data_IF_887481260145
#
_entry.id   IF_887481260145
#
_cell.length_a   1.000
_cell.length_b   1.000
_cell.length_c   1.000
_cell.angle_alpha   90.00
_cell.angle_beta   90.00
_cell.angle_gamma   90.00
#
_symmetry.space_group_name_H-M   'P 1'
#
loop_
_entity.id
_entity.type
_entity.pdbx_description
1 polymer ?
#
# COMPACT_ATOMS: atom_id res chain seq x y z
N UNK A 1 12.98 22.70 19.23
CA UNK A 1 14.08 22.71 18.58
C UNK A 1 13.76 22.85 17.22
N UNK A 2 13.85 23.53 15.88
CA UNK A 2 13.00 24.09 14.65
C UNK A 2 13.99 22.78 13.81
N UNK A 3 12.71 22.57 12.94
CA UNK A 3 13.20 21.18 12.28
C UNK A 3 14.02 21.47 10.92
N UNK A 4 15.19 21.15 10.79
CA UNK A 4 16.55 21.53 9.94
C UNK A 4 16.44 21.07 8.42
N UNK A 5 16.46 21.80 7.92
CA UNK A 5 16.33 22.06 6.27
C UNK A 5 17.65 21.35 5.77
N UNK A 6 17.76 20.07 5.26
CA UNK A 6 18.60 19.11 4.47
C UNK A 6 18.34 19.03 3.21
N UNK A 7 19.15 18.47 2.62
CA UNK A 7 19.05 17.59 1.65
C UNK A 7 18.87 15.78 1.54
N UNK A 8 18.22 15.51 0.98
CA UNK A 8 17.76 13.84 0.88
C UNK A 8 19.33 13.28 1.30
N UNK A 9 20.07 13.63 0.24
CA UNK A 9 21.46 12.70 0.03
C UNK A 9 22.50 13.48 1.23
N UNK A 10 22.06 13.75 1.83
CA UNK A 10 23.04 14.40 3.17
C UNK A 10 22.93 13.30 4.21
N UNK A 11 21.25 12.59 4.14
CA UNK A 11 20.55 12.11 5.08
C UNK A 11 20.78 10.35 4.85
N UNK A 12 20.52 10.22 3.90
CA UNK A 12 20.43 8.47 3.06
C UNK A 12 21.90 8.44 2.08
N UNK A 13 22.01 7.33 1.62
CA UNK A 13 22.96 6.79 1.08
C UNK A 13 22.21 5.74 -0.24
N UNK A 14 22.74 6.16 -1.46
CA UNK A 14 22.41 4.99 -2.70
C UNK A 14 22.25 3.25 -2.06
N UNK A 15 21.24 2.39 -2.49
CA UNK A 15 21.68 0.80 -2.01
C UNK A 15 21.06 0.65 -4.32
N UNK A 16 21.69 -0.25 -4.78
CA UNK A 16 22.03 -0.64 -5.77
C UNK A 16 22.48 -2.01 -5.85
N UNK A 17 22.49 -2.67 -7.14
CA UNK A 17 22.70 -3.55 -7.47
C UNK A 17 22.41 -4.82 -6.54
N UNK A 18 22.86 -6.27 -6.89
CA UNK A 18 22.25 -7.44 -6.50
C UNK A 18 24.05 -8.77 -7.12
N UNK A 19 23.78 -9.33 -5.69
CA UNK A 19 24.40 -10.23 -4.99
C UNK A 19 24.42 -11.95 -6.11
N UNK A 20 23.58 -11.56 -6.74
CA UNK A 20 23.42 -12.73 -7.65
C UNK A 20 22.47 -13.47 -7.32
N UNK A 21 21.85 -13.58 -6.06
CA UNK A 21 20.74 -14.52 -6.13
C UNK A 21 19.53 -13.96 -7.06
N UNK A 22 18.87 -14.83 -7.41
CA UNK A 22 17.58 -14.72 -7.93
C UNK A 22 16.06 -15.58 -7.11
N UNK A 23 16.33 -16.00 -6.93
CA UNK A 23 15.58 -16.48 -5.49
C UNK A 23 14.26 -16.41 -4.53
N UNK A 24 15.41 -15.09 -4.36
CA UNK A 24 14.34 -13.99 -3.48
C UNK A 24 12.38 -13.45 -3.93
N UNK A 25 12.00 -12.74 -3.10
CA UNK A 25 10.43 -12.48 -3.60
C UNK A 25 10.96 -11.10 -4.41
N UNK A 26 10.16 -10.93 -5.61
CA UNK A 26 10.92 -9.97 -6.68
C UNK A 26 9.25 -8.84 -6.43
N UNK A 27 9.55 -8.10 -6.54
CA UNK A 27 8.75 -6.83 -5.48
C UNK A 27 9.03 -5.84 -6.39
N UNK A 28 7.29 -4.99 -6.46
CA UNK A 28 6.97 -3.60 -7.24
C UNK A 28 6.43 -2.90 -6.31
N UNK A 29 6.33 -1.45 -6.77
CA UNK A 29 5.82 -0.53 -5.46
C UNK A 29 4.38 -0.02 -6.56
N UNK A 30 3.26 -0.67 -5.73
CA UNK A 30 1.48 -0.01 -6.56
C UNK A 30 1.96 1.30 -5.50
N UNK A 31 1.48 2.96 -6.17
CA UNK A 31 1.07 4.03 -5.55
C UNK A 31 -0.08 3.97 -4.64
N UNK A 32 -0.89 2.99 -4.37
CA UNK A 32 -2.25 2.74 -3.54
C UNK A 32 -2.01 1.84 -2.46
N UNK A 33 -0.76 0.68 -2.57
CA UNK A 33 -0.96 -0.85 -2.22
C UNK A 33 0.48 -0.92 -1.30
N UNK A 34 1.53 0.37 -1.83
CA UNK A 34 3.05 -0.34 -1.57
C UNK A 34 3.41 -0.95 -2.09
N UNK A 35 4.36 -1.69 -1.21
CA UNK A 35 5.01 -3.47 -1.67
C UNK A 35 4.22 -4.00 -2.25
N UNK A 36 4.12 -5.41 -3.54
CA UNK A 36 3.45 -6.26 -3.89
C UNK A 36 4.36 -6.97 -4.81
N UNK A 37 4.20 -8.33 -4.67
CA UNK A 37 4.79 -9.44 -5.48
C UNK A 37 4.87 -9.11 -6.64
N UNK A 38 5.91 -9.04 -7.85
CA UNK A 38 5.62 -8.74 -8.93
C UNK A 38 4.42 -10.03 -9.77
N UNK A 39 4.28 -10.69 -9.41
CA UNK A 39 3.37 -11.79 -9.75
C UNK A 39 1.93 -11.70 -9.56
N UNK A 40 1.43 -11.21 -8.35
CA UNK A 40 0.08 -10.69 -7.89
C UNK A 40 -0.18 -9.72 -9.15
N UNK A 41 0.58 -8.91 -9.61
CA UNK A 41 0.37 -7.63 -10.01
C UNK A 41 -0.18 -7.64 -11.65
N UNK A 42 1.06 -8.59 -12.12
CA UNK A 42 1.23 -8.77 -13.48
C UNK A 42 0.66 -10.54 -13.96
N UNK A 43 -0.06 -11.13 -13.24
CA UNK A 43 -0.42 -12.49 -13.00
C UNK A 43 0.99 -12.66 -13.69
N UNK A 44 2.07 -13.21 -13.28
CA UNK A 44 3.41 -13.89 -13.28
C UNK A 44 4.52 -12.90 -13.11
N UNK A 45 5.91 -13.70 -13.05
CA UNK A 45 7.10 -13.04 -13.03
C UNK A 45 7.61 -12.40 -14.25
N UNK A 46 7.51 -11.49 -14.66
CA UNK A 46 7.80 -10.20 -15.60
C UNK A 46 9.40 -10.37 -15.88
N UNK A 47 10.01 -10.26 -14.55
CA UNK A 47 11.43 -9.84 -14.57
C UNK A 47 12.63 -10.91 -15.57
N UNK A 48 11.81 -12.43 -15.40
CA UNK A 48 12.94 -13.60 -15.92
C UNK A 48 14.18 -13.60 -15.39
N UNK A 49 15.35 -13.72 -16.79
CA UNK A 49 16.70 -13.68 -16.00
C UNK A 49 16.96 -12.08 -15.99
N UNK A 50 16.46 -10.60 -15.88
CA UNK A 50 16.54 -9.46 -15.89
C UNK A 50 16.41 -9.93 -14.27
N UNK A 51 16.04 -10.37 -13.30
CA UNK A 51 15.98 -10.43 -12.25
C UNK A 51 17.50 -9.80 -11.26
N UNK A 52 18.72 -10.74 -12.22
CA UNK A 52 19.88 -10.63 -11.74
C UNK A 52 20.35 -9.19 -11.60
N UNK A 53 19.91 -8.41 -12.18
CA UNK A 53 19.99 -6.77 -12.60
C UNK A 53 19.49 -5.59 -11.93
N UNK A 54 18.25 -6.75 -10.69
CA UNK A 54 17.58 -5.88 -10.06
C UNK A 54 18.01 -5.60 -8.75
N UNK A 55 17.99 -4.66 -7.93
CA UNK A 55 18.60 -4.22 -6.67
C UNK A 55 18.09 -4.80 -5.62
N UNK A 56 19.21 -5.84 -4.79
CA UNK A 56 18.52 -6.09 -3.48
C UNK A 56 18.86 -5.14 -2.63
N UNK A 57 17.28 -5.32 -2.27
CA UNK A 57 16.52 -4.25 -1.00
C UNK A 57 16.78 -4.97 0.60
N UNK A 58 17.20 -4.32 1.45
CA UNK A 58 17.34 -4.93 2.78
C UNK A 58 16.11 -4.12 3.64
N UNK A 59 15.28 -4.93 4.37
CA UNK A 59 14.49 -4.46 5.55
C UNK A 59 14.74 -3.30 6.33
N UNK A 60 14.13 -2.14 6.05
CA UNK A 60 14.17 -0.91 6.22
C UNK A 60 14.97 0.02 5.44
N UNK A 61 15.63 -0.26 3.93
CA UNK A 61 16.13 0.36 3.19
C UNK A 61 14.64 0.60 2.49
N UNK A 62 14.27 1.52 1.41
CA UNK A 62 13.48 2.58 0.82
C UNK A 62 14.10 2.69 -0.60
N UNK A 63 12.91 2.62 -1.75
CA UNK A 63 12.58 2.98 -3.45
C UNK A 63 12.04 3.55 -3.51
N UNK A 64 12.44 4.79 -4.25
CA UNK A 64 11.34 5.59 -5.20
C UNK A 64 11.18 4.85 -6.25
N UNK A 65 9.77 4.84 -6.29
CA UNK A 65 8.86 4.61 -8.06
C UNK A 65 8.48 5.94 -8.50
N UNK A 66 9.18 6.07 -9.40
CA UNK A 66 8.82 7.26 -10.32
C UNK A 66 8.25 7.61 -11.14
N UNK A 67 7.33 6.72 -10.98
CA UNK A 67 6.23 6.14 -11.85
C UNK A 67 4.93 7.40 -11.99
N UNK A 68 4.56 8.08 -12.98
CA UNK A 68 3.27 8.84 -12.48
C UNK A 68 1.98 8.22 -12.52
N UNK A 69 1.06 8.65 -11.62
CA UNK A 69 -0.28 8.10 -11.71
C UNK A 69 -0.93 9.00 -11.13
N UNK A 70 -2.53 8.56 -11.38
CA UNK A 70 -3.25 9.51 -10.79
C UNK A 70 -3.13 9.65 -9.16
N UNK A 71 -3.01 8.71 -8.58
CA UNK A 71 -2.43 8.19 -7.03
C UNK A 71 -0.72 9.31 -6.50
N UNK A 72 -0.30 9.77 -7.79
CA UNK A 72 1.16 9.82 -7.42
C UNK A 72 1.57 10.43 -8.54
N UNK A 73 1.23 11.26 -8.83
CA UNK A 73 1.92 12.26 -9.76
C UNK A 73 3.30 12.40 -9.91
N UNK A 74 3.95 12.43 -8.61
CA UNK A 74 5.52 12.60 -8.74
C UNK A 74 6.35 11.31 -8.04
N UNK A 75 5.67 10.75 -8.36
CA UNK A 75 6.27 9.02 -7.89
C UNK A 75 6.01 8.79 -6.28
N UNK A 76 6.24 7.92 -5.66
CA UNK A 76 6.31 7.37 -4.35
C UNK A 76 7.43 6.33 -3.62
N UNK A 77 7.83 6.73 -2.79
CA UNK A 77 8.56 5.66 -1.31
C UNK A 77 7.85 4.85 -0.96
N UNK A 78 8.00 3.74 -0.47
CA UNK A 78 8.26 2.78 0.19
C UNK A 78 9.27 2.52 0.98
N UNK A 79 9.17 2.17 2.18
CA UNK A 79 10.33 1.28 3.11
C UNK A 79 9.68 -0.53 2.85
N UNK A 80 10.94 -1.25 3.19
CA UNK A 80 10.62 -2.31 3.04
C UNK A 80 10.23 -2.81 4.36
N UNK A 81 9.51 -3.35 4.34
CA UNK A 81 8.92 -3.68 5.93
C UNK A 81 8.61 -5.51 6.33
N UNK A 82 7.70 -6.01 5.12
CA UNK A 82 7.49 -7.29 4.95
C UNK A 82 8.70 -7.99 4.83
N UNK A 83 9.32 -8.08 4.01
CA UNK A 83 10.38 -9.29 4.40
C UNK A 83 11.61 -8.77 4.44
N UNK A 84 12.80 -9.42 4.46
CA UNK A 84 14.19 -9.32 5.13
C UNK A 84 14.99 -8.66 4.12
N UNK A 85 14.97 -9.00 3.03
CA UNK A 85 15.43 -9.12 1.75
C UNK A 85 14.71 -9.41 0.40
N UNK A 86 14.38 -8.65 -0.21
CA UNK A 86 13.78 -8.66 -1.78
C UNK A 86 14.51 -8.11 -2.74
N UNK A 87 14.06 -8.32 -4.00
CA UNK A 87 14.78 -8.08 -5.53
C UNK A 87 13.69 -6.97 -5.93
N UNK A 88 13.72 -5.55 -6.46
CA UNK A 88 12.99 -4.86 -6.41
C UNK A 88 13.58 -3.98 -8.23
N UNK A 89 12.65 -3.67 -9.35
CA UNK A 89 13.44 -3.43 -10.01
C UNK A 89 14.48 -2.00 -10.08
N UNK A 90 15.52 -2.44 -11.07
CA UNK A 90 16.95 -1.30 -10.98
C UNK A 90 16.96 0.33 -11.60
N UNK A 91 15.25 0.13 -12.27
CA UNK A 91 14.88 1.60 -12.41
C UNK A 91 14.11 2.35 -11.13
N UNK A 92 14.02 1.93 -9.97
CA UNK A 92 14.04 2.42 -8.90
C UNK A 92 15.05 3.01 -7.96
N UNK A 93 14.90 4.14 -7.50
CA UNK A 93 15.83 4.95 -6.99
C UNK A 93 15.83 4.30 -5.46
N UNK A 94 16.67 3.36 -5.38
CA UNK A 94 16.86 2.83 -3.61
C UNK A 94 17.68 3.27 -3.33
N UNK A 95 17.20 3.45 -1.53
CA UNK A 95 18.38 4.30 -0.80
C UNK A 95 18.40 3.33 0.73
N UNK A 96 19.01 4.12 1.73
CA UNK A 96 18.40 3.61 3.13
C UNK A 96 19.62 4.61 3.85
N UNK A 97 18.41 5.35 4.35
CA UNK A 97 18.64 6.05 5.73
C UNK A 97 20.07 6.03 6.66
N UNK A 98 20.93 7.06 6.38
CA UNK A 98 22.58 6.81 7.50
C UNK A 98 21.66 7.79 8.71
N UNK A 99 21.47 8.99 8.71
CA UNK A 99 21.09 9.32 10.26
C UNK A 99 19.53 9.48 9.88
N UNK A 100 18.50 9.02 11.04
CA UNK A 100 17.11 8.92 11.42
C UNK A 100 16.56 7.96 11.27
N UNK A 101 15.65 7.95 10.63
CA UNK A 101 14.34 6.91 10.63
C UNK A 101 13.62 6.74 9.48
N UNK A 102 13.70 5.70 8.54
CA UNK A 102 12.92 4.80 7.54
C UNK A 102 11.64 5.80 7.07
N UNK A 103 11.12 5.01 8.34
CA UNK A 103 9.35 5.47 8.36
C UNK A 103 9.43 6.53 8.45
N UNK A 104 10.03 7.48 8.95
CA UNK A 104 9.64 9.07 8.93
C UNK A 104 10.24 9.22 7.40
N UNK A 105 10.94 9.26 6.61
CA UNK A 105 11.17 9.23 5.40
C UNK A 105 10.09 9.01 4.30
N UNK A 106 9.54 7.37 4.56
CA UNK A 106 8.05 6.81 4.24
C UNK A 106 7.03 8.33 4.54
N UNK A 107 6.97 8.50 5.55
CA UNK A 107 5.45 9.24 5.92
C UNK A 107 6.02 10.65 5.38
N UNK A 108 7.04 10.84 5.24
CA UNK A 108 7.01 12.54 4.74
C UNK A 108 7.09 12.62 3.12
N UNK A 109 7.21 11.60 2.62
CA UNK A 109 6.44 11.37 1.26
C UNK A 109 5.19 11.15 1.07
N UNK A 110 4.63 10.65 2.21
CA UNK A 110 3.43 10.30 1.99
C UNK A 110 2.33 11.46 1.95
N UNK A 111 3.07 12.88 2.67
CA UNK A 111 2.46 14.23 3.13
C UNK A 111 2.36 14.72 1.62
N UNK A 112 2.89 14.21 0.27
CA UNK A 112 3.00 14.87 -0.96
C UNK A 112 3.98 16.63 -0.72
N UNK A 113 4.56 16.76 0.49
CA UNK A 113 5.35 17.96 0.18
C UNK A 113 6.60 17.66 -0.64
N UNK A 114 7.38 17.19 -0.42
CA UNK A 114 7.75 16.91 -1.49
C UNK A 114 7.71 16.77 -3.04
N UNK A 115 6.50 16.80 -3.24
CA UNK A 115 5.93 17.13 -4.41
C UNK A 115 6.45 18.29 -5.28
N UNK A 116 6.71 19.25 -4.49
CA UNK A 116 6.74 20.80 -4.59
C UNK A 116 8.63 20.70 -5.24
N UNK A 117 9.49 19.68 -4.45
CA UNK A 117 10.67 19.96 -5.23
C UNK A 117 10.29 19.26 -6.08
N UNK A 118 9.77 17.80 -6.91
CA UNK A 118 10.04 16.93 -7.42
C UNK A 118 9.61 17.45 -8.59
N UNK A 119 8.21 18.36 -8.51
CA UNK A 119 7.69 18.67 -9.75
C UNK A 119 9.29 19.81 -10.16
N UNK A 120 9.97 20.19 -9.83
CA UNK A 120 10.98 21.45 -10.33
C UNK A 120 11.79 20.27 -11.39
N UNK A 121 11.87 19.31 -10.99
CA UNK A 121 13.12 18.31 -11.85
C UNK A 121 12.92 18.00 -12.90
N UNK A 122 11.35 17.85 -12.81
CA UNK A 122 10.79 17.73 -14.53
C UNK A 122 10.59 18.32 -15.74
N UNK A 123 11.57 18.23 -16.67
CA UNK A 123 12.08 18.94 -17.86
C UNK A 123 11.72 18.88 -18.91
N UNK A 124 10.58 17.57 -18.92
CA UNK A 124 9.64 17.43 -19.95
C UNK A 124 8.71 15.91 -19.16
N UNK A 125 7.32 15.78 -19.71
CA UNK A 125 6.91 15.08 -19.23
C UNK A 125 6.94 13.49 -19.10
N UNK A 126 6.17 12.76 -18.61
CA UNK A 126 6.46 11.45 -18.29
C UNK A 126 7.00 10.37 -20.02
N UNK A 127 7.88 9.87 -19.67
CA UNK A 127 8.70 9.20 -20.36
C UNK A 127 7.49 7.82 -21.53
N UNK A 128 7.78 7.36 -22.53
CA UNK A 128 6.74 6.72 -22.78
C UNK A 128 6.73 5.51 -21.95
N UNK A 129 7.16 4.99 -21.02
CA UNK A 129 7.21 3.56 -20.06
C UNK A 129 6.58 4.42 -18.71
N UNK A 130 5.92 5.67 -18.89
CA UNK A 130 4.93 6.34 -17.77
C UNK A 130 5.85 6.60 -16.27
N UNK A 131 7.03 6.59 -16.79
CA UNK A 131 8.60 6.70 -15.58
C UNK A 131 8.43 8.12 -15.82
N UNK A 132 8.53 9.77 -14.82
CA UNK A 132 9.27 10.62 -14.92
C UNK A 132 10.67 10.24 -14.99
N UNK A 133 10.77 11.75 -16.00
CA UNK A 133 12.75 11.63 -16.14
C UNK A 133 13.35 12.73 -14.61
N UNK A 134 13.70 11.70 -13.71
CA UNK A 134 14.19 12.17 -12.55
C UNK A 134 15.63 11.46 -12.06
N UNK A 135 16.82 11.96 -12.22
CA UNK A 135 17.69 11.03 -12.00
C UNK A 135 17.62 10.80 -10.65
N UNK A 136 18.68 9.96 -9.82
CA UNK A 136 19.01 9.27 -8.93
C UNK A 136 19.81 10.55 -7.81
N UNK A 137 20.71 11.38 -8.45
CA UNK A 137 21.70 12.23 -8.16
C UNK A 137 20.28 13.88 -7.95
N UNK A 138 19.31 14.17 -8.89
CA UNK A 138 18.49 15.19 -8.79
C UNK A 138 17.66 14.59 -7.87
N UNK A 139 17.01 13.40 -7.41
CA UNK A 139 16.26 12.76 -6.58
C UNK A 139 16.94 13.03 -4.87
N UNK A 140 17.90 13.15 -5.13
CA UNK A 140 18.84 13.18 -3.63
C UNK A 140 19.26 14.30 -3.10
N UNK A 141 18.81 15.27 -4.39
CA UNK A 141 19.56 17.27 -4.29
C UNK A 141 17.96 17.71 -4.00
N UNK A 142 16.97 16.93 -3.48
CA UNK A 142 15.59 17.44 -3.32
C UNK A 142 15.59 18.03 -1.53
N UNK A 143 15.44 19.38 -1.12
CA UNK A 143 15.27 19.46 -0.16
C UNK A 143 13.92 19.01 0.96
N UNK A 144 14.37 18.71 2.07
CA UNK A 144 13.14 17.92 2.87
C UNK A 144 13.98 18.65 4.70
N UNK A 145 12.78 18.92 5.33
CA UNK A 145 12.97 19.15 7.08
C UNK A 145 12.50 18.36 7.29
N UNK A 146 13.80 18.32 8.61
CA UNK A 146 13.89 17.04 9.75
C UNK A 146 14.21 17.62 10.59
N UNK A 147 13.28 16.95 11.54
CA UNK A 147 13.49 17.60 13.62
C UNK A 147 14.35 16.08 13.78
N UNK A 148 14.88 16.35 14.78
CA UNK A 148 15.49 15.57 16.01
C UNK A 148 15.47 14.18 15.68
N UNK A 149 16.32 12.91 15.57
CA UNK A 149 15.59 11.87 15.53
C UNK A 149 14.92 10.85 16.87
N UNK A 150 15.09 11.72 17.41
CA UNK A 150 13.92 11.53 18.55
C UNK A 150 12.43 11.66 18.17
N UNK A 151 12.35 12.82 17.59
CA UNK A 151 10.92 13.20 17.08
C UNK A 151 10.48 12.12 15.91
N UNK A 152 11.59 12.01 15.08
CA UNK A 152 11.05 11.49 13.79
C UNK A 152 10.62 9.63 14.38
N UNK A 153 11.40 9.19 15.50
CA UNK A 153 11.17 8.00 15.89
C UNK A 153 9.59 8.55 16.70
N UNK A 154 8.84 9.11 17.21
CA UNK A 154 7.79 9.18 17.93
C UNK A 154 6.87 9.45 16.84
N UNK A 155 7.49 10.20 15.58
CA UNK A 155 5.95 10.55 14.45
C UNK A 155 5.87 8.79 14.11
N UNK A 156 7.38 8.42 13.80
CA UNK A 156 7.34 7.21 12.77
C UNK A 156 6.17 6.13 13.55
N UNK A 157 6.48 6.10 15.17
CA UNK A 157 5.75 5.19 15.81
C UNK A 157 4.55 5.53 16.34
N UNK A 158 3.99 6.82 15.79
CA UNK A 158 2.43 6.85 16.07
C UNK A 158 2.16 6.72 14.70
N UNK A 159 2.16 6.77 13.46
CA UNK A 159 1.36 6.56 12.36
C UNK A 159 1.81 4.86 11.56
N UNK A 160 2.63 4.52 12.35
CA UNK A 160 2.63 3.17 12.29
C UNK A 160 2.11 2.37 13.11
N UNK A 161 1.63 2.45 14.51
CA UNK A 161 0.14 2.65 15.27
C UNK A 161 -0.74 2.50 14.37
N UNK A 162 -1.13 3.58 13.60
CA UNK A 162 -2.54 4.00 12.88
C UNK A 162 -2.67 3.22 11.47
N UNK A 163 -1.25 2.54 10.84
CA UNK A 163 -1.65 2.01 9.64
C UNK A 163 -2.07 0.88 10.48
N UNK A 164 -1.80 0.11 11.72
CA UNK A 164 -2.14 -1.12 12.15
C UNK A 164 -3.08 -1.31 12.47
N UNK A 165 -3.51 -0.21 13.24
CA UNK A 165 -5.34 -0.07 13.28
C UNK A 165 -6.08 0.17 12.14
N UNK A 166 -6.04 0.31 11.39
CA UNK A 166 -6.37 0.63 9.81
C UNK A 166 -6.89 -1.20 9.52
N UNK A 167 -5.52 -1.43 9.19
CA UNK A 167 -4.95 -2.98 8.80
C UNK A 167 -6.06 -3.79 9.56
N UNK A 168 -5.88 -4.00 10.79
CA UNK A 168 -6.69 -4.80 11.90
C UNK A 168 -8.58 -4.50 11.76
N UNK A 169 -8.98 -3.14 11.67
CA UNK A 169 -10.01 -2.63 11.47
C UNK A 169 -10.59 -3.17 9.94
N UNK A 170 -9.79 -3.22 9.03
CA UNK A 170 -10.49 -3.51 7.64
C UNK A 170 -10.11 -5.40 7.66
N UNK A 171 -9.29 -5.90 8.19
CA UNK A 171 -9.53 -7.31 8.59
C UNK A 171 -11.14 -7.51 8.78
N UNK A 172 -11.37 -7.22 10.51
CA UNK A 172 -12.49 -7.44 10.96
C UNK A 172 -13.48 -7.18 10.37
N UNK A 173 -13.83 -6.22 9.60
CA UNK A 173 -14.77 -5.47 8.68
C UNK A 173 -15.22 -6.71 7.75
N UNK A 174 -14.06 -7.30 6.40
CA UNK A 174 -14.05 -8.26 5.62
C UNK A 174 -14.40 -9.53 6.45
N UNK A 175 -13.81 -10.01 7.80
CA UNK A 175 -14.84 -11.21 8.47
C UNK A 175 -15.84 -10.90 8.48
N UNK A 176 -16.53 -9.68 9.14
CA UNK A 176 -17.82 -9.39 9.09
C UNK A 176 -18.92 -9.38 8.12
N UNK A 177 -18.37 -9.11 6.90
CA UNK A 177 -19.03 -8.76 5.65
C UNK A 177 -19.09 -10.59 4.93
N UNK A 178 -18.28 -11.33 5.48
CA UNK A 178 -18.04 -12.70 4.87
C UNK A 178 -19.03 -13.38 6.37
N UNK A 179 -19.28 -13.06 7.41
CA UNK A 179 -20.23 -13.74 8.19
C UNK A 179 -21.83 -13.04 8.09
N UNK A 180 -21.80 -12.03 7.51
CA UNK A 180 -22.78 -11.87 7.42
C UNK A 180 -23.42 -12.52 5.78
N UNK A 181 -22.64 -12.52 4.80
CA UNK A 181 -23.23 -13.35 3.50
C UNK A 181 -23.36 -15.06 3.85
N UNK A 182 -22.70 -15.26 5.19
CA UNK A 182 -22.63 -16.52 5.30
C UNK A 182 -24.16 -16.84 6.28
N UNK A 183 -24.32 -15.71 7.09
CA UNK A 183 -25.70 -15.94 7.61
C UNK A 183 -26.85 -15.48 7.12
N UNK A 184 -26.88 -14.88 5.98
CA UNK A 184 -28.05 -14.59 4.79
C UNK A 184 -28.08 -16.08 3.73
N UNK A 185 -27.16 -16.85 3.88
CA UNK A 185 -27.57 -18.11 2.71
C UNK A 185 -28.06 -18.68 3.81
N UNK A 186 -27.93 -19.01 5.54
CA UNK A 186 -28.36 -20.18 6.34
C UNK A 186 -29.32 -19.78 7.01
N UNK A 187 -29.98 -17.93 7.57
CA UNK A 187 -31.32 -17.64 8.11
C UNK A 187 -31.88 -17.72 6.95
N UNK A 188 -32.03 -17.67 5.92
CA UNK A 188 -33.37 -17.92 5.21
C UNK A 188 -33.69 -19.54 4.59
N UNK A 189 -34.84 -19.76 4.21
CA UNK A 189 -34.83 -21.44 3.48
C UNK A 189 -34.57 -21.35 2.03
N UNK A 190 -34.20 -22.26 1.87
CA UNK A 190 -33.98 -22.78 0.21
C UNK A 190 -34.99 -23.11 -0.26
N UNK A 191 -35.30 -22.85 -1.61
CA UNK A 191 -35.94 -23.30 -2.10
C UNK A 191 -36.94 -24.65 -2.44
N UNK A 192 -37.72 -24.68 -1.76
CA UNK A 192 -38.39 -26.03 -1.76
C UNK A 192 -38.31 -26.02 -0.13
N UNK A 193 -37.53 -25.69 1.06
CA UNK A 193 -37.78 -25.85 2.51
C UNK A 193 -38.49 -24.78 3.25
N UNK A 194 -39.26 -25.56 4.20
CA UNK A 194 -40.04 -24.71 5.33
C UNK A 194 -39.11 -23.81 6.20
N UNK A 195 -37.66 -24.35 6.23
CA UNK A 195 -37.28 -23.85 8.02
C UNK A 195 -35.80 -23.66 7.08
N UNK A 196 -35.37 -22.40 7.55
CA UNK A 196 -33.64 -22.44 7.52
C UNK A 196 -32.97 -22.93 8.18
N UNK A 197 -31.82 -23.08 7.62
CA UNK A 197 -30.28 -24.00 8.54
C UNK A 197 -30.20 -23.50 9.73
N UNK A 198 -29.98 -22.04 9.81
CA UNK A 198 -30.11 -21.36 11.19
C UNK A 198 -30.92 -20.79 11.57
N UNK A 199 -31.47 -20.97 12.74
CA UNK A 199 -32.78 -19.53 13.42
C UNK A 199 -32.25 -19.33 15.28
N UNK A 200 -32.74 -18.51 15.42
CA UNK A 200 -32.56 -18.08 17.07
C UNK A 200 -33.38 -19.19 17.53
N UNK A 201 -32.85 -19.08 18.48
CA UNK A 201 -33.37 -20.20 20.26
C UNK A 201 -35.10 -19.68 19.70
N UNK A 202 -35.86 -20.53 20.37
CA UNK A 202 -37.33 -20.64 20.40
C UNK A 202 -38.25 -20.08 19.45
N UNK A 203 -37.70 -20.57 17.97
CA UNK A 203 -38.60 -19.94 17.17
C UNK A 203 -38.55 -21.56 16.47
N UNK A 204 -39.68 -21.64 16.18
CA UNK A 204 -40.18 -23.45 15.74
C UNK A 204 -40.31 -23.44 14.87
N UNK A 205 -41.79 -22.70 14.65
CA UNK A 205 -42.51 -23.44 13.69
C UNK A 205 -42.04 -23.09 11.73
N UNK A 206 -42.97 -23.82 11.14
CA UNK A 206 -42.58 -23.51 9.88
C UNK A 206 -42.88 -21.75 9.27
N UNK A 207 -42.19 -21.48 8.22
CA UNK A 207 -42.32 -20.38 7.77
C UNK A 207 -43.08 -20.21 6.59
N UNK A 208 -44.46 -19.55 6.74
CA UNK A 208 -45.69 -19.52 5.82
C UNK A 208 -44.96 -18.72 4.54
N UNK A 209 -45.39 -19.42 3.53
CA UNK A 209 -45.45 -18.37 1.67
C UNK A 209 -46.51 -17.98 2.07
N UNK A 210 -46.60 -16.30 2.16
CA UNK A 210 -47.41 -15.52 1.69
C UNK A 210 -47.09 -14.78 0.41
N UNK A 211 -48.22 -14.15 -0.26
CA UNK A 211 -47.80 -13.04 -1.08
C UNK A 211 -47.39 -11.81 -0.79
N UNK A 212 -46.90 -11.25 -1.39
CA UNK A 212 -46.47 -10.38 -0.94
C UNK A 212 -47.47 -8.46 -0.84
N UNK A 213 -48.20 -8.76 -1.51
CA UNK A 213 -49.55 -7.39 -1.69
C UNK A 213 -49.97 -8.23 -0.02
N UNK A 214 -50.26 -9.29 0.59
CA UNK A 214 -51.25 -9.86 1.59
C UNK A 214 -50.36 -9.06 2.79
N UNK A 215 -49.07 -8.76 2.80
CA UNK A 215 -48.26 -8.33 4.22
C UNK A 215 -47.90 -6.66 3.87
N UNK A 216 -47.15 -6.49 2.75
CA UNK A 216 -46.75 -4.97 2.45
C UNK A 216 -48.17 -3.96 1.74
N UNK A 217 -48.12 -3.00 2.00
CA UNK A 217 -48.97 -1.94 1.67
C UNK A 217 -48.22 -0.76 0.50
N UNK A 218 -48.78 -0.06 -0.56
CA UNK A 218 -48.05 0.32 -1.10
C UNK A 218 -48.08 2.00 -0.57
N UNK A 219 -46.53 2.46 -0.60
CA UNK A 219 -46.83 4.08 -0.14
C UNK A 219 -47.28 4.70 -1.56
N UNK A 220 -48.08 5.20 -1.19
CA UNK A 220 -48.62 6.62 -2.38
C UNK A 220 -47.66 7.58 -1.91
N UNK A 221 -46.27 7.94 -2.67
CA UNK A 221 -45.91 9.61 -2.94
C UNK A 221 -46.88 10.88 -3.12
N UNK A 222 -47.19 11.19 -2.25
CA UNK A 222 -47.69 12.90 -2.49
C UNK A 222 -46.57 13.57 -3.85
#
# INVERSE_FOLDING_TARGET
DDWEQRKLGDVCSRVQGNDGRMELPTLTISAGNGWMRQEDRFSGNIAGKEQKNYTLLRKGELSYNHGNSKLAKYGTVFSLQTYEEALVPRVYHSFKVKEGNCDFVEYYFATKLPDRELSKLISSGARMDGLLNIGYDEFMGIQMKFPSTLEQRKISLYFRKLDHLITLHQRKCDETKQLKKFMLQKMFPKNGEKNPEIRFEGFTDDWEQRKLGDVCSRVQGN
#
